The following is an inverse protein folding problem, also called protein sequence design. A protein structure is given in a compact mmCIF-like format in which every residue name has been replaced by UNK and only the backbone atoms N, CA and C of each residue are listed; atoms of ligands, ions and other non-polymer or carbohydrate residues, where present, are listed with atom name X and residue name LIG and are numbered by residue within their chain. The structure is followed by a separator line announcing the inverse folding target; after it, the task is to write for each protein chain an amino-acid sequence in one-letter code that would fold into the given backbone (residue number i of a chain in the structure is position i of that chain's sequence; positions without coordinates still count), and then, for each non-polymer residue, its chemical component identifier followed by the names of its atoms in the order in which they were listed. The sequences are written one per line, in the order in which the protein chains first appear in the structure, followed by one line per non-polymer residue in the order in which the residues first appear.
data_IF_654249287576
#
_entry.id   IF_654249287576
#
_cell.length_a   1.000
_cell.length_b   1.000
_cell.length_c   1.000
_cell.angle_alpha   90.00
_cell.angle_beta   90.00
_cell.angle_gamma   90.00
#
_symmetry.space_group_name_H-M   'P 1'
#
loop_
_entity.id
_entity.type
_entity.pdbx_description
1 polymer ?
2 non-polymer ?
3 non-polymer ?
4 water ?
#
# COMPACT_ATOMS: atom_id res chain seq x y z
N UNK A 1 -9.10 11.07 27.82
CA UNK A 1 -9.44 9.68 28.09
C UNK A 1 -10.61 9.17 27.23
N UNK A 2 -10.66 9.58 25.95
CA UNK A 2 -11.62 9.02 25.01
C UNK A 2 -11.38 7.52 24.84
N UNK A 3 -12.44 6.74 24.71
CA UNK A 3 -12.30 5.29 24.71
C UNK A 3 -13.16 4.64 23.64
N UNK A 4 -12.84 3.37 23.37
CA UNK A 4 -13.56 2.53 22.42
C UNK A 4 -13.72 1.16 23.06
N UNK A 5 -14.95 0.63 23.05
CA UNK A 5 -15.16 -0.77 23.39
C UNK A 5 -15.35 -1.56 22.10
N UNK A 6 -14.87 -2.79 22.11
CA UNK A 6 -14.94 -3.65 20.93
C UNK A 6 -15.08 -5.08 21.41
N UNK A 7 -16.22 -5.70 21.14
CA UNK A 7 -16.45 -7.10 21.50
C UNK A 7 -15.87 -7.40 22.88
N UNK A 8 -16.39 -6.68 23.87
CA UNK A 8 -15.96 -6.88 25.25
C UNK A 8 -14.90 -5.94 25.80
N UNK A 9 -13.82 -5.71 25.04
CA UNK A 9 -12.64 -5.04 25.58
C UNK A 9 -12.63 -3.54 25.30
N UNK A 10 -11.93 -2.81 26.17
CA UNK A 10 -11.87 -1.36 26.14
C UNK A 10 -10.48 -0.94 25.70
N UNK A 11 -10.42 0.22 25.04
CA UNK A 11 -9.19 0.75 24.46
C UNK A 11 -9.18 2.26 24.62
N UNK A 12 -8.03 2.80 24.99
CA UNK A 12 -7.86 4.24 25.17
C UNK A 12 -7.32 4.84 23.89
N UNK A 13 -7.91 5.94 23.45
CA UNK A 13 -7.48 6.55 22.21
C UNK A 13 -6.27 7.44 22.50
N UNK A 14 -5.10 7.03 22.01
CA UNK A 14 -3.92 7.88 22.07
C UNK A 14 -3.99 9.00 21.03
N UNK A 15 -4.37 8.70 19.80
CA UNK A 15 -4.50 9.76 18.79
C UNK A 15 -5.16 9.18 17.55
N UNK A 16 -5.57 10.08 16.66
CA UNK A 16 -6.20 9.72 15.39
C UNK A 16 -5.13 9.75 14.31
N UNK A 17 -4.82 8.58 13.77
CA UNK A 17 -3.81 8.46 12.72
C UNK A 17 -4.32 9.07 11.42
N UNK A 18 -5.56 8.76 11.04
CA UNK A 18 -6.02 9.24 9.74
C UNK A 18 -7.53 9.18 9.63
N UNK A 19 -8.01 9.62 8.48
CA UNK A 19 -9.44 9.64 8.21
C UNK A 19 -9.63 9.62 6.71
N UNK A 20 -10.85 9.32 6.29
CA UNK A 20 -11.16 9.11 4.89
C UNK A 20 -12.64 8.89 4.69
N UNK A 21 -13.32 9.93 4.22
CA UNK A 21 -14.74 9.82 4.00
C UNK A 21 -15.49 9.66 5.31
N UNK A 22 -15.83 8.42 5.64
CA UNK A 22 -16.62 8.11 6.81
C UNK A 22 -15.84 7.22 7.76
N UNK A 23 -14.54 7.06 7.52
CA UNK A 23 -13.64 6.25 8.33
C UNK A 23 -12.72 7.12 9.17
N UNK A 24 -12.13 6.47 10.16
CA UNK A 24 -11.12 7.04 11.04
C UNK A 24 -10.27 5.89 11.55
N UNK A 25 -8.98 6.13 11.70
CA UNK A 25 -8.08 5.15 12.31
C UNK A 25 -7.43 5.79 13.53
N UNK A 26 -7.47 5.08 14.65
CA UNK A 26 -6.95 5.57 15.90
C UNK A 26 -5.80 4.69 16.32
N UNK A 27 -4.80 5.31 16.93
CA UNK A 27 -3.79 4.56 17.65
C UNK A 27 -4.27 4.47 19.11
N UNK A 28 -4.35 3.25 19.64
CA UNK A 28 -4.99 3.02 20.92
C UNK A 28 -4.15 2.06 21.74
N UNK A 29 -4.45 2.03 23.03
CA UNK A 29 -3.88 1.06 23.96
C UNK A 29 -5.00 0.20 24.53
N UNK A 30 -4.68 -1.07 24.74
CA UNK A 30 -5.59 -1.98 25.42
C UNK A 30 -5.40 -1.85 26.93
N UNK A 31 -6.06 -2.71 27.70
CA UNK A 31 -5.96 -2.63 29.15
C UNK A 31 -4.55 -2.94 29.62
N UNK A 32 -3.85 -3.85 28.93
CA UNK A 32 -2.47 -4.19 29.23
C UNK A 32 -1.48 -3.19 28.66
N UNK A 33 -1.91 -1.93 28.47
CA UNK A 33 -1.08 -0.86 27.92
C UNK A 33 -0.28 -1.32 26.70
N UNK A 34 -0.92 -2.14 25.88
CA UNK A 34 -0.36 -2.58 24.60
C UNK A 34 -1.00 -1.78 23.48
N UNK A 35 -0.25 -1.59 22.41
CA UNK A 35 -0.66 -0.65 21.38
C UNK A 35 -1.33 -1.41 20.23
N UNK A 36 -2.30 -0.75 19.59
CA UNK A 36 -3.10 -1.33 18.53
C UNK A 36 -3.57 -0.20 17.64
N UNK A 37 -4.09 -0.58 16.47
CA UNK A 37 -4.82 0.36 15.62
C UNK A 37 -6.29 -0.05 15.58
N UNK A 38 -7.17 0.94 15.64
CA UNK A 38 -8.60 0.67 15.48
C UNK A 38 -9.11 1.54 14.35
N UNK A 39 -9.75 0.91 13.37
CA UNK A 39 -10.43 1.59 12.26
C UNK A 39 -11.93 1.64 12.56
N UNK A 40 -12.53 2.81 12.36
CA UNK A 40 -13.93 3.05 12.62
C UNK A 40 -14.58 3.53 11.34
N UNK A 41 -15.73 2.95 11.00
CA UNK A 41 -16.51 3.37 9.84
C UNK A 41 -17.90 3.71 10.33
N UNK A 42 -18.34 4.95 10.06
CA UNK A 42 -19.69 5.38 10.40
C UNK A 42 -20.60 4.97 9.25
N UNK A 43 -21.32 3.86 9.44
CA UNK A 43 -22.16 3.33 8.37
C UNK A 43 -23.52 4.00 8.31
N UNK A 44 -23.80 4.95 9.21
CA UNK A 44 -25.14 5.49 9.34
C UNK A 44 -25.74 5.86 7.99
N UNK A 45 -25.01 6.64 7.20
CA UNK A 45 -25.34 6.76 5.79
C UNK A 45 -24.15 6.31 4.95
N UNK A 46 -24.46 5.55 3.90
CA UNK A 46 -23.50 4.77 3.15
C UNK A 46 -24.27 3.79 2.28
N UNK A 47 -24.18 3.93 0.96
CA UNK A 47 -25.01 3.11 0.09
C UNK A 47 -24.53 1.66 0.12
N UNK A 48 -25.29 0.79 -0.54
CA UNK A 48 -24.92 -0.62 -0.60
C UNK A 48 -23.63 -0.84 -1.37
N UNK A 49 -23.18 0.15 -2.14
CA UNK A 49 -21.84 0.07 -2.75
C UNK A 49 -20.75 0.28 -1.71
N UNK A 50 -20.88 1.30 -0.87
CA UNK A 50 -19.89 1.50 0.18
C UNK A 50 -19.93 0.35 1.18
N UNK A 51 -21.11 0.05 1.72
CA UNK A 51 -21.27 -1.07 2.63
C UNK A 51 -20.55 -2.31 2.13
N UNK A 52 -20.81 -2.70 0.88
CA UNK A 52 -20.24 -3.96 0.41
C UNK A 52 -18.73 -3.88 0.28
N UNK A 53 -18.18 -2.74 -0.17
CA UNK A 53 -16.73 -2.67 -0.26
C UNK A 53 -16.09 -2.94 1.09
N UNK A 54 -16.72 -2.45 2.17
CA UNK A 54 -16.15 -2.63 3.50
C UNK A 54 -16.32 -4.06 3.97
N UNK A 55 -17.46 -4.70 3.64
CA UNK A 55 -17.66 -6.11 3.97
C UNK A 55 -16.65 -6.98 3.24
N UNK A 56 -16.37 -6.65 1.99
CA UNK A 56 -15.38 -7.41 1.24
C UNK A 56 -13.98 -7.25 1.86
N UNK A 57 -13.55 -6.02 2.15
CA UNK A 57 -12.26 -5.80 2.80
C UNK A 57 -12.11 -6.67 4.05
N UNK A 58 -13.12 -6.68 4.92
CA UNK A 58 -13.01 -7.41 6.18
C UNK A 58 -12.85 -8.91 5.92
N UNK A 59 -13.62 -9.45 4.97
CA UNK A 59 -13.49 -10.87 4.62
C UNK A 59 -12.08 -11.19 4.12
N UNK A 60 -11.58 -10.42 3.15
CA UNK A 60 -10.25 -10.72 2.60
C UNK A 60 -9.17 -10.56 3.67
N UNK A 61 -9.25 -9.47 4.44
CA UNK A 61 -8.32 -9.31 5.55
C UNK A 61 -8.35 -10.53 6.47
N UNK A 62 -9.54 -11.05 6.73
CA UNK A 62 -9.66 -12.22 7.61
C UNK A 62 -9.11 -13.47 6.93
N UNK A 63 -9.41 -13.64 5.64
CA UNK A 63 -8.85 -14.77 4.90
C UNK A 63 -7.33 -14.64 4.78
N UNK A 64 -6.87 -13.51 4.25
CA UNK A 64 -5.49 -13.41 3.75
C UNK A 64 -4.46 -13.50 4.85
N UNK A 65 -4.80 -13.12 6.08
CA UNK A 65 -3.75 -13.07 7.08
C UNK A 65 -3.37 -14.44 7.60
N UNK A 66 -4.07 -15.49 7.18
CA UNK A 66 -3.61 -16.84 7.44
C UNK A 66 -2.47 -17.27 6.49
N UNK A 67 -2.37 -16.62 5.32
CA UNK A 67 -1.42 -16.99 4.28
C UNK A 67 -0.18 -16.12 4.24
N UNK A 68 -0.14 -15.01 4.97
CA UNK A 68 1.04 -14.15 4.90
C UNK A 68 1.04 -13.22 6.09
N UNK A 69 2.23 -13.06 6.69
CA UNK A 69 2.46 -12.08 7.74
C UNK A 69 2.94 -10.73 7.19
N UNK A 70 2.93 -10.56 5.87
CA UNK A 70 3.12 -9.25 5.26
C UNK A 70 1.79 -8.55 5.01
N UNK A 71 0.68 -9.15 5.43
CA UNK A 71 -0.62 -8.49 5.48
C UNK A 71 -0.81 -8.02 6.91
N UNK A 72 -1.15 -6.73 7.08
CA UNK A 72 -1.54 -6.24 8.38
C UNK A 72 -2.56 -7.18 9.00
N UNK A 73 -2.40 -7.43 10.30
CA UNK A 73 -3.20 -8.40 11.04
C UNK A 73 -4.51 -7.78 11.57
N UNK A 74 -5.61 -8.49 11.37
CA UNK A 74 -6.91 -8.13 11.95
C UNK A 74 -7.14 -9.07 13.13
N UNK A 75 -7.15 -8.50 14.33
CA UNK A 75 -7.25 -9.26 15.57
C UNK A 75 -8.70 -9.52 15.98
N UNK A 76 -9.56 -8.54 15.76
CA UNK A 76 -10.94 -8.60 16.17
C UNK A 76 -11.66 -7.46 15.47
N UNK A 77 -12.97 -7.61 15.32
CA UNK A 77 -13.78 -6.59 14.70
C UNK A 77 -15.20 -6.68 15.24
N UNK A 78 -15.89 -5.55 15.15
CA UNK A 78 -17.29 -5.47 15.52
C UNK A 78 -18.02 -4.76 14.40
N UNK A 79 -19.11 -5.35 13.93
CA UNK A 79 -19.84 -4.77 12.82
C UNK A 79 -21.34 -4.84 13.07
N UNK A 80 -22.01 -3.69 12.93
CA UNK A 80 -23.46 -3.60 13.01
C UNK A 80 -23.96 -2.79 11.83
N UNK A 81 -25.23 -2.40 11.90
CA UNK A 81 -25.80 -1.51 10.89
C UNK A 81 -25.33 -0.08 11.05
N UNK A 82 -24.84 0.31 12.23
CA UNK A 82 -24.40 1.70 12.38
C UNK A 82 -22.90 1.87 12.13
N UNK A 83 -22.08 0.95 12.62
CA UNK A 83 -20.65 1.21 12.61
C UNK A 83 -19.86 -0.07 12.37
N UNK A 84 -18.58 0.13 12.11
CA UNK A 84 -17.58 -0.92 12.14
C UNK A 84 -16.47 -0.48 13.08
N UNK A 85 -15.92 -1.43 13.83
CA UNK A 85 -14.64 -1.24 14.51
C UNK A 85 -13.76 -2.41 14.15
N UNK A 86 -12.55 -2.13 13.70
CA UNK A 86 -11.57 -3.17 13.43
C UNK A 86 -10.34 -2.93 14.31
N UNK A 87 -9.96 -3.95 15.07
CA UNK A 87 -8.74 -3.92 15.85
C UNK A 87 -7.64 -4.61 15.04
N UNK A 88 -6.56 -3.89 14.78
CA UNK A 88 -5.49 -4.32 13.88
C UNK A 88 -4.13 -4.03 14.52
N UNK A 89 -3.13 -4.76 14.04
CA UNK A 89 -1.79 -4.41 14.44
C UNK A 89 -1.53 -2.98 13.98
N UNK A 90 -0.92 -2.21 14.85
CA UNK A 90 -0.67 -0.81 14.59
C UNK A 90 0.72 -0.69 13.97
N UNK A 91 0.84 0.06 12.88
CA UNK A 91 2.16 0.29 12.31
C UNK A 91 2.90 1.45 12.97
N UNK A 92 4.23 1.41 12.94
CA UNK A 92 5.01 2.58 13.33
C UNK A 92 4.67 3.79 12.45
N UNK A 93 4.50 3.58 11.15
CA UNK A 93 4.25 4.68 10.24
C UNK A 93 4.02 4.07 8.87
N UNK A 94 3.42 4.83 7.96
CA UNK A 94 3.26 4.32 6.61
C UNK A 94 4.47 4.67 5.76
N UNK A 95 4.63 3.92 4.68
CA UNK A 95 5.85 4.02 3.87
C UNK A 95 5.94 5.37 3.16
N UNK A 96 4.83 5.91 2.65
CA UNK A 96 4.87 7.25 2.06
C UNK A 96 5.47 8.27 3.03
N UNK A 97 4.82 8.48 4.18
CA UNK A 97 5.34 9.39 5.21
C UNK A 97 6.79 9.13 5.54
N UNK A 98 7.21 7.87 5.52
CA UNK A 98 8.57 7.52 5.90
C UNK A 98 9.56 7.90 4.82
N UNK A 99 9.22 7.65 3.56
CA UNK A 99 10.08 8.06 2.46
C UNK A 99 10.26 9.57 2.44
N UNK A 100 9.16 10.31 2.58
CA UNK A 100 9.17 11.75 2.44
C UNK A 100 10.00 12.44 3.51
N UNK A 101 10.50 11.72 4.51
CA UNK A 101 11.43 12.31 5.49
C UNK A 101 12.85 11.81 5.35
N UNK A 102 13.04 10.57 4.90
CA UNK A 102 14.39 10.00 4.85
C UNK A 102 15.22 10.66 3.75
N UNK A 103 16.50 10.86 4.03
CA UNK A 103 17.39 11.37 3.00
C UNK A 103 17.62 10.29 1.94
N UNK A 104 18.23 9.17 2.34
CA UNK A 104 18.61 8.11 1.43
C UNK A 104 18.43 6.76 2.10
N UNK A 105 18.03 5.77 1.31
CA UNK A 105 17.66 4.46 1.84
C UNK A 105 18.91 3.61 1.98
N UNK A 106 19.02 2.89 3.08
CA UNK A 106 20.01 1.83 3.19
C UNK A 106 19.77 0.79 2.10
N UNK A 107 20.76 0.52 1.23
CA UNK A 107 20.54 -0.45 0.14
C UNK A 107 20.01 -1.82 0.59
N UNK A 108 20.57 -2.41 1.65
CA UNK A 108 20.07 -3.68 2.15
C UNK A 108 18.65 -3.55 2.67
N UNK A 109 18.27 -2.38 3.17
CA UNK A 109 16.91 -2.20 3.64
C UNK A 109 15.94 -1.99 2.49
N UNK A 110 16.40 -1.36 1.40
CA UNK A 110 15.57 -1.25 0.21
C UNK A 110 15.27 -2.63 -0.37
N UNK A 111 16.32 -3.45 -0.51
CA UNK A 111 16.15 -4.83 -0.94
C UNK A 111 15.15 -5.58 -0.06
N UNK A 112 15.21 -5.38 1.25
CA UNK A 112 14.32 -6.11 2.14
C UNK A 112 12.88 -5.61 2.04
N UNK A 113 12.68 -4.30 2.14
CA UNK A 113 11.35 -3.76 1.88
C UNK A 113 10.79 -4.31 0.56
N UNK A 114 11.64 -4.41 -0.48
CA UNK A 114 11.18 -4.89 -1.79
C UNK A 114 10.65 -6.31 -1.72
N UNK A 115 11.41 -7.21 -1.11
CA UNK A 115 10.87 -8.56 -0.89
C UNK A 115 9.55 -8.52 -0.13
N UNK A 116 9.43 -7.64 0.88
CA UNK A 116 8.21 -7.58 1.66
C UNK A 116 7.02 -7.24 0.77
N UNK A 117 7.17 -6.21 -0.07
CA UNK A 117 6.06 -5.77 -0.91
C UNK A 117 5.71 -6.81 -1.95
N UNK A 118 6.71 -7.51 -2.51
CA UNK A 118 6.43 -8.57 -3.49
C UNK A 118 5.64 -9.70 -2.85
N UNK A 119 6.08 -10.15 -1.67
CA UNK A 119 5.36 -11.22 -0.99
C UNK A 119 3.91 -10.83 -0.75
N UNK A 120 3.66 -9.64 -0.21
CA UNK A 120 2.29 -9.24 0.10
C UNK A 120 1.46 -9.18 -1.16
N UNK A 121 1.94 -8.46 -2.17
CA UNK A 121 1.19 -8.35 -3.42
C UNK A 121 0.99 -9.71 -4.03
N UNK A 122 2.04 -10.54 -4.03
CA UNK A 122 1.90 -11.93 -4.50
C UNK A 122 0.74 -12.61 -3.79
N UNK A 123 0.68 -12.48 -2.47
CA UNK A 123 -0.39 -13.14 -1.71
C UNK A 123 -1.77 -12.70 -2.17
N UNK A 124 -1.96 -11.40 -2.43
CA UNK A 124 -3.32 -11.04 -2.79
C UNK A 124 -3.65 -11.48 -4.22
N UNK A 125 -2.65 -11.50 -5.12
CA UNK A 125 -2.89 -12.02 -6.47
C UNK A 125 -3.31 -13.49 -6.42
N UNK A 126 -2.72 -14.27 -5.51
CA UNK A 126 -3.05 -15.69 -5.46
C UNK A 126 -4.52 -15.91 -5.08
N UNK A 127 -5.08 -15.05 -4.23
CA UNK A 127 -6.47 -15.17 -3.84
C UNK A 127 -7.39 -14.30 -4.69
N UNK A 128 -6.94 -13.92 -5.88
CA UNK A 128 -7.84 -13.34 -6.85
C UNK A 128 -8.05 -11.84 -6.78
N UNK A 129 -7.12 -11.08 -6.20
CA UNK A 129 -7.24 -9.63 -6.10
C UNK A 129 -6.14 -8.97 -6.91
N UNK A 130 -6.51 -7.97 -7.70
CA UNK A 130 -5.60 -6.98 -8.24
C UNK A 130 -5.88 -5.66 -7.53
N UNK A 131 -4.90 -5.16 -6.76
CA UNK A 131 -5.08 -3.88 -6.10
C UNK A 131 -5.46 -2.79 -7.09
N UNK A 132 -4.57 -2.54 -8.07
CA UNK A 132 -4.80 -1.63 -9.19
C UNK A 132 -4.43 -0.17 -8.88
N UNK A 133 -4.33 0.18 -7.60
CA UNK A 133 -3.96 1.52 -7.17
C UNK A 133 -2.88 1.45 -6.09
N UNK A 134 -1.86 0.65 -6.30
CA UNK A 134 -0.83 0.51 -5.27
C UNK A 134 -0.04 1.80 -5.16
N UNK A 135 0.33 2.15 -3.94
CA UNK A 135 1.23 3.27 -3.73
C UNK A 135 1.82 3.13 -2.34
N UNK A 136 2.84 3.93 -2.02
CA UNK A 136 3.54 3.76 -0.73
C UNK A 136 2.62 3.77 0.48
N UNK A 137 1.57 4.60 0.47
CA UNK A 137 0.64 4.71 1.58
C UNK A 137 0.01 3.37 1.95
N UNK A 138 -0.05 2.43 1.00
CA UNK A 138 -0.65 1.12 1.26
C UNK A 138 0.23 0.19 2.07
N UNK A 139 1.47 0.60 2.38
CA UNK A 139 2.37 -0.25 3.15
C UNK A 139 2.72 0.42 4.48
N UNK A 140 2.76 -0.36 5.54
CA UNK A 140 3.12 0.13 6.85
C UNK A 140 4.43 -0.51 7.24
N UNK A 141 5.17 0.19 8.08
CA UNK A 141 6.39 -0.34 8.66
C UNK A 141 6.06 -0.82 10.05
N UNK A 142 6.33 -2.10 10.31
CA UNK A 142 6.14 -2.70 11.61
C UNK A 142 7.16 -3.81 11.75
N UNK A 143 7.88 -3.82 12.88
CA UNK A 143 8.92 -4.83 13.14
C UNK A 143 9.94 -4.88 12.01
N UNK A 144 10.36 -3.70 11.56
CA UNK A 144 11.34 -3.65 10.49
C UNK A 144 10.87 -4.18 9.17
N UNK A 145 9.58 -4.52 9.04
CA UNK A 145 8.99 -5.09 7.83
C UNK A 145 8.04 -4.10 7.16
N UNK A 146 7.68 -4.42 5.92
CA UNK A 146 6.60 -3.76 5.23
C UNK A 146 5.41 -4.71 5.22
N UNK A 147 4.23 -4.20 5.61
CA UNK A 147 3.00 -4.99 5.58
C UNK A 147 1.93 -4.18 4.85
N UNK A 148 1.17 -4.85 3.99
CA UNK A 148 0.14 -4.19 3.22
C UNK A 148 -1.13 -3.94 4.05
N UNK A 149 -1.83 -2.81 3.80
CA UNK A 149 -3.10 -2.50 4.49
C UNK A 149 -4.30 -2.51 3.53
N UNK A 150 -4.23 -1.72 2.46
CA UNK A 150 -5.37 -1.50 1.57
C UNK A 150 -5.37 -2.56 0.47
N UNK A 151 -6.55 -2.95 0.02
CA UNK A 151 -6.66 -3.92 -1.07
C UNK A 151 -7.23 -3.32 -2.34
N UNK A 152 -7.46 -2.01 -2.36
CA UNK A 152 -8.10 -1.37 -3.50
C UNK A 152 -9.55 -1.09 -3.22
N UNK A 153 -10.24 -2.10 -2.64
CA UNK A 153 -11.61 -1.92 -2.17
C UNK A 153 -11.57 -1.25 -0.81
N UNK A 154 -12.68 -0.61 -0.45
CA UNK A 154 -12.73 0.31 0.68
C UNK A 154 -12.08 1.63 0.27
N UNK A 155 -12.56 2.76 0.79
CA UNK A 155 -11.98 4.02 0.34
C UNK A 155 -10.68 4.30 1.06
N UNK A 156 -9.67 4.69 0.30
CA UNK A 156 -8.40 5.10 0.89
C UNK A 156 -8.61 6.29 1.83
N UNK A 157 -7.92 6.26 2.94
CA UNK A 157 -7.85 7.38 3.85
C UNK A 157 -6.49 8.07 3.76
N UNK A 158 -6.39 9.17 4.47
CA UNK A 158 -5.20 10.02 4.46
C UNK A 158 -4.74 10.27 5.89
N UNK A 159 -3.43 10.27 6.13
CA UNK A 159 -2.92 10.64 7.46
C UNK A 159 -3.44 12.01 7.85
N UNK A 160 -3.81 12.14 9.12
CA UNK A 160 -4.27 13.44 9.61
C UNK A 160 -3.10 14.26 10.14
N UNK A 161 -3.31 15.58 10.17
CA UNK A 161 -2.32 16.52 10.66
C UNK A 161 -2.97 17.29 11.80
N UNK A 162 -2.16 17.85 12.70
CA UNK A 162 -2.71 18.66 13.78
C UNK A 162 -2.74 20.14 13.40
N UNK A 163 -2.41 20.43 12.14
CA UNK A 163 -2.56 21.77 11.59
C UNK A 163 -3.84 21.84 10.76
N UNK A 164 -3.79 22.54 9.63
CA UNK A 164 -5.00 22.72 8.83
C UNK A 164 -4.72 23.17 7.40
N UNK A 172 -0.33 10.25 -5.30
CA UNK A 172 -0.64 11.20 -6.36
C UNK A 172 -1.26 10.43 -7.47
N UNK A 173 -0.71 10.63 -8.66
CA UNK A 173 -1.00 9.85 -9.85
C UNK A 173 0.34 9.30 -10.36
N UNK A 174 1.40 9.62 -9.62
CA UNK A 174 2.73 9.23 -10.05
C UNK A 174 2.89 7.71 -10.17
N UNK A 175 1.96 6.92 -9.64
CA UNK A 175 2.11 5.47 -9.59
C UNK A 175 1.12 4.74 -10.48
N UNK A 176 0.37 5.42 -11.30
CA UNK A 176 -0.69 4.65 -11.91
C UNK A 176 -0.17 3.96 -13.17
N UNK A 177 -0.56 2.71 -13.45
CA UNK A 177 0.00 2.01 -14.59
C UNK A 177 -0.57 2.55 -15.89
N UNK A 178 0.19 2.50 -16.98
CA UNK A 178 -0.30 3.06 -18.25
C UNK A 178 -1.59 2.42 -18.73
N UNK A 179 -1.76 1.10 -18.62
CA UNK A 179 -2.97 0.49 -19.14
C UNK A 179 -4.22 0.90 -18.38
N UNK A 180 -4.05 1.41 -17.14
CA UNK A 180 -5.17 1.99 -16.42
C UNK A 180 -5.64 3.28 -17.08
N UNK A 181 -4.70 4.06 -17.63
CA UNK A 181 -5.05 5.29 -18.32
C UNK A 181 -5.79 5.00 -19.61
N UNK A 182 -5.36 3.97 -20.36
CA UNK A 182 -6.01 3.53 -21.59
C UNK A 182 -7.30 2.76 -21.33
N UNK A 183 -7.75 2.65 -20.08
CA UNK A 183 -8.98 1.96 -19.72
C UNK A 183 -10.20 2.89 -19.75
N UNK A 184 -10.13 3.98 -20.50
CA UNK A 184 -11.22 4.95 -20.52
C UNK A 184 -11.38 5.57 -21.90
N UNK A 197 -6.61 -4.31 -17.38
CA UNK A 197 -6.08 -4.32 -16.01
C UNK A 197 -5.89 -5.74 -15.45
N UNK A 198 -4.63 -6.09 -15.16
CA UNK A 198 -4.21 -7.42 -14.73
C UNK A 198 -3.24 -7.34 -13.58
N UNK A 199 -2.80 -8.49 -13.03
CA UNK A 199 -1.70 -8.48 -12.05
C UNK A 199 -0.49 -7.68 -12.54
N UNK A 200 -0.36 -7.50 -13.84
CA UNK A 200 0.78 -6.74 -14.35
C UNK A 200 0.70 -5.29 -13.90
N UNK A 201 -0.52 -4.77 -13.69
CA UNK A 201 -0.68 -3.38 -13.28
C UNK A 201 -0.11 -3.11 -11.90
N UNK A 202 -0.13 -4.10 -10.99
CA UNK A 202 0.51 -3.88 -9.69
C UNK A 202 2.03 -3.91 -9.79
N UNK A 203 2.61 -4.61 -10.78
CA UNK A 203 4.07 -4.63 -10.83
C UNK A 203 4.56 -3.27 -11.32
N UNK A 204 3.82 -2.62 -12.24
CA UNK A 204 4.14 -1.25 -12.59
C UNK A 204 4.19 -0.37 -11.33
N UNK A 205 3.12 -0.39 -10.52
CA UNK A 205 3.05 0.51 -9.37
C UNK A 205 4.13 0.19 -8.35
N UNK A 206 4.50 -1.10 -8.22
CA UNK A 206 5.59 -1.48 -7.33
C UNK A 206 6.93 -0.99 -7.85
N UNK A 207 7.11 -0.99 -9.17
CA UNK A 207 8.35 -0.47 -9.75
C UNK A 207 8.53 1.02 -9.52
N UNK A 208 7.43 1.79 -9.60
CA UNK A 208 7.46 3.21 -9.25
C UNK A 208 7.89 3.44 -7.82
N UNK A 209 7.41 2.61 -6.88
CA UNK A 209 7.86 2.73 -5.49
C UNK A 209 9.34 2.40 -5.38
N UNK A 210 9.76 1.25 -5.94
CA UNK A 210 11.18 0.89 -5.88
C UNK A 210 12.03 1.95 -6.59
N UNK A 211 11.59 2.39 -7.76
CA UNK A 211 12.25 3.49 -8.46
C UNK A 211 12.42 4.71 -7.55
N UNK A 212 11.34 5.11 -6.89
CA UNK A 212 11.41 6.18 -5.90
C UNK A 212 12.41 5.84 -4.80
N UNK A 213 12.46 4.58 -4.39
CA UNK A 213 13.41 4.17 -3.35
C UNK A 213 14.85 4.13 -3.86
N UNK A 214 15.05 4.19 -5.18
CA UNK A 214 16.38 4.07 -5.76
C UNK A 214 16.89 5.44 -6.19
N UNK A 215 16.22 6.04 -7.16
CA UNK A 215 16.55 7.35 -7.68
C UNK A 215 15.90 8.49 -6.90
N UNK A 216 15.34 8.21 -5.72
CA UNK A 216 14.76 9.24 -4.89
C UNK A 216 13.64 10.04 -5.53
N UNK A 217 12.98 9.51 -6.55
CA UNK A 217 11.99 10.29 -7.28
C UNK A 217 11.13 9.34 -8.12
N UNK A 218 9.89 9.73 -8.35
CA UNK A 218 9.01 8.94 -9.19
C UNK A 218 9.34 9.15 -10.66
N UNK A 219 9.10 8.15 -11.52
CA UNK A 219 9.45 8.32 -12.94
C UNK A 219 9.04 9.66 -13.50
N UNK A 220 7.78 10.03 -13.40
CA UNK A 220 7.27 11.30 -13.92
C UNK A 220 6.97 12.28 -12.79
N UNK A 221 7.78 12.24 -11.73
CA UNK A 221 7.51 13.09 -10.57
C UNK A 221 7.69 14.57 -10.89
N UNK A 222 8.37 14.90 -12.00
CA UNK A 222 8.66 16.29 -12.33
C UNK A 222 7.61 16.91 -13.25
N UNK A 223 6.95 16.12 -14.10
CA UNK A 223 5.85 16.64 -14.91
C UNK A 223 4.72 17.07 -13.99
N UNK A 224 4.91 18.19 -13.28
CA UNK A 224 3.96 18.54 -12.23
C UNK A 224 2.57 18.88 -12.74
N UNK A 225 2.38 19.14 -14.05
CA UNK A 225 1.02 19.33 -14.56
C UNK A 225 0.44 17.99 -14.99
N UNK A 226 -0.79 17.72 -14.52
CA UNK A 226 -1.28 16.35 -14.47
C UNK A 226 -1.57 15.81 -15.86
N UNK A 227 -2.25 16.59 -16.71
CA UNK A 227 -2.79 15.99 -17.93
C UNK A 227 -1.67 15.43 -18.82
N UNK A 228 -0.48 16.05 -18.79
CA UNK A 228 0.65 15.54 -19.56
C UNK A 228 1.63 14.76 -18.69
N UNK A 229 1.48 14.80 -17.36
CA UNK A 229 1.98 13.70 -16.56
C UNK A 229 1.36 12.39 -17.03
N UNK A 230 0.03 12.34 -17.08
CA UNK A 230 -0.68 11.22 -17.68
C UNK A 230 -0.16 10.92 -19.07
N UNK A 231 -0.08 11.94 -19.92
CA UNK A 231 0.35 11.73 -21.30
C UNK A 231 1.72 11.07 -21.33
N UNK A 232 2.66 11.60 -20.54
CA UNK A 232 4.00 11.03 -20.48
C UNK A 232 3.96 9.54 -20.17
N UNK A 233 3.12 9.15 -19.22
CA UNK A 233 3.07 7.77 -18.75
C UNK A 233 2.68 6.83 -19.89
N UNK A 234 1.69 7.21 -20.70
CA UNK A 234 1.21 6.33 -21.77
C UNK A 234 2.03 6.44 -23.05
N UNK A 235 3.07 7.29 -23.08
CA UNK A 235 3.72 7.65 -24.35
C UNK A 235 4.95 6.79 -24.59
N UNK A 236 4.97 5.97 -25.65
CA UNK A 236 6.14 5.10 -25.87
C UNK A 236 7.44 5.87 -26.03
N UNK A 237 7.49 6.83 -26.95
CA UNK A 237 8.75 7.52 -27.22
C UNK A 237 9.08 8.57 -26.16
N UNK A 238 8.35 8.58 -25.06
CA UNK A 238 8.83 9.18 -23.82
C UNK A 238 9.58 8.11 -23.05
N UNK A 239 10.80 8.41 -22.65
CA UNK A 239 11.66 7.40 -22.05
C UNK A 239 11.97 7.77 -20.60
N UNK A 240 11.90 6.78 -19.74
CA UNK A 240 12.31 6.94 -18.35
C UNK A 240 13.81 6.71 -18.28
N UNK A 241 14.45 7.39 -17.33
CA UNK A 241 15.90 7.44 -17.20
C UNK A 241 16.35 6.52 -16.07
N UNK A 242 17.30 5.62 -16.37
CA UNK A 242 17.82 4.66 -15.41
C UNK A 242 19.33 4.90 -15.25
N UNK A 243 19.71 6.00 -14.61
CA UNK A 243 21.13 6.21 -14.28
C UNK A 243 21.79 4.95 -13.78
N UNK A 244 23.00 4.69 -14.28
CA UNK A 244 23.79 3.58 -13.77
C UNK A 244 23.92 3.68 -12.26
N UNK A 245 24.06 2.52 -11.63
CA UNK A 245 24.15 2.44 -10.19
C UNK A 245 25.00 1.22 -9.88
N UNK A 246 25.57 1.13 -8.69
CA UNK A 246 26.28 -0.09 -8.30
C UNK A 246 25.47 -1.38 -8.50
N UNK A 247 24.31 -1.51 -7.85
CA UNK A 247 23.51 -2.73 -7.98
C UNK A 247 22.80 -2.72 -9.33
N UNK A 248 23.36 -3.47 -10.30
CA UNK A 248 22.79 -3.49 -11.64
C UNK A 248 21.62 -4.47 -11.74
N UNK A 249 21.54 -5.46 -10.85
CA UNK A 249 20.31 -6.23 -10.73
C UNK A 249 19.11 -5.33 -10.38
N UNK A 250 19.33 -4.31 -9.53
CA UNK A 250 18.25 -3.39 -9.19
C UNK A 250 17.91 -2.48 -10.37
N UNK A 251 18.92 -2.06 -11.13
CA UNK A 251 18.63 -1.36 -12.38
C UNK A 251 17.78 -2.23 -13.30
N UNK A 252 18.03 -3.54 -13.28
CA UNK A 252 17.29 -4.45 -14.17
C UNK A 252 15.86 -4.65 -13.68
N UNK A 253 15.66 -4.82 -12.37
CA UNK A 253 14.30 -4.90 -11.83
C UNK A 253 13.49 -3.70 -12.29
N UNK A 254 14.03 -2.49 -12.12
CA UNK A 254 13.26 -1.29 -12.44
C UNK A 254 12.93 -1.25 -13.93
N UNK A 255 13.88 -1.62 -14.79
CA UNK A 255 13.65 -1.57 -16.23
C UNK A 255 12.60 -2.58 -16.68
N UNK A 256 12.55 -3.74 -16.01
CA UNK A 256 11.56 -4.77 -16.34
C UNK A 256 10.17 -4.45 -15.78
N UNK A 257 10.10 -3.78 -14.63
CA UNK A 257 8.82 -3.36 -14.06
C UNK A 257 8.15 -2.26 -14.86
N UNK A 258 8.96 -1.34 -15.39
CA UNK A 258 8.45 -0.11 -15.96
C UNK A 258 8.31 -0.19 -17.47
N UNK A 259 7.98 -1.36 -18.00
CA UNK A 259 7.70 -1.51 -19.41
C UNK A 259 6.23 -1.18 -19.64
N UNK A 260 5.96 -0.22 -20.51
CA UNK A 260 4.59 0.24 -20.73
C UNK A 260 3.70 -0.86 -21.28
N UNK A 261 4.26 -1.79 -22.05
CA UNK A 261 3.42 -2.85 -22.60
C UNK A 261 3.18 -3.91 -21.53
N UNK A 262 1.95 -4.03 -21.01
CA UNK A 262 1.70 -4.98 -19.92
C UNK A 262 2.22 -6.36 -20.19
N UNK A 263 2.07 -6.84 -21.44
CA UNK A 263 2.39 -8.23 -21.75
C UNK A 263 3.88 -8.51 -21.81
N UNK A 264 4.71 -7.49 -22.00
CA UNK A 264 6.15 -7.65 -21.89
C UNK A 264 6.69 -7.31 -20.49
N UNK A 265 5.90 -6.65 -19.65
CA UNK A 265 6.32 -6.33 -18.29
C UNK A 265 6.59 -7.62 -17.50
N UNK A 266 7.61 -7.57 -16.63
CA UNK A 266 7.88 -8.72 -15.79
C UNK A 266 6.70 -8.95 -14.82
N UNK A 267 6.51 -10.20 -14.45
CA UNK A 267 5.44 -10.62 -13.57
C UNK A 267 5.95 -10.77 -12.14
N UNK A 268 5.03 -10.96 -11.21
CA UNK A 268 5.39 -11.12 -9.81
C UNK A 268 6.13 -12.44 -9.58
N UNK A 269 5.61 -13.59 -10.07
CA UNK A 269 6.36 -14.85 -9.96
C UNK A 269 7.77 -14.77 -10.53
N UNK A 270 7.96 -14.06 -11.65
CA UNK A 270 9.32 -13.84 -12.17
C UNK A 270 10.13 -12.95 -11.25
N UNK A 271 9.55 -11.82 -10.78
CA UNK A 271 10.30 -10.94 -9.90
C UNK A 271 10.80 -11.69 -8.68
N UNK A 272 10.07 -12.73 -8.27
CA UNK A 272 10.46 -13.47 -7.09
C UNK A 272 11.67 -14.37 -7.36
N UNK A 273 11.95 -14.67 -8.63
CA UNK A 273 13.09 -15.49 -9.02
C UNK A 273 14.26 -14.64 -9.50
N UNK A 274 14.18 -13.31 -9.38
CA UNK A 274 15.15 -12.39 -9.93
C UNK A 274 16.39 -12.31 -9.02
N UNK A 275 17.58 -12.12 -9.60
CA UNK A 275 18.78 -12.01 -8.74
C UNK A 275 18.65 -10.92 -7.68
N UNK A 276 18.09 -9.76 -8.02
CA UNK A 276 17.92 -8.70 -7.03
C UNK A 276 17.30 -9.21 -5.73
N UNK A 277 16.32 -10.10 -5.81
CA UNK A 277 15.71 -10.56 -4.56
C UNK A 277 16.35 -11.86 -4.06
N UNK A 278 16.96 -12.65 -4.95
CA UNK A 278 17.44 -13.99 -4.60
C UNK A 278 18.90 -14.04 -4.16
N UNK A 279 19.72 -13.05 -4.47
CA UNK A 279 21.14 -13.04 -4.13
C UNK A 279 21.40 -11.94 -3.09
N UNK A 280 21.98 -12.33 -1.95
CA UNK A 280 22.39 -11.42 -0.86
C UNK A 280 21.26 -11.21 0.13
X LIG B 1 1.31 8.97 9.48
X LIG B 1 0.48 4.94 10.24
X LIG B 1 -4.31 0.49 9.84
X LIG B 1 -5.45 0.81 8.88
X LIG B 1 -4.18 5.56 7.96
X LIG B 1 1.64 5.44 14.76
X LIG B 1 0.81 5.35 12.58
X LIG B 1 1.11 6.68 12.31
X LIG B 1 1.10 7.11 11.00
X LIG B 1 1.97 9.59 11.60
X LIG B 1 2.14 10.86 10.67
X LIG B 1 2.18 10.42 9.48
X LIG B 1 0.77 6.25 9.97
X LIG B 1 0.48 4.49 11.55
X LIG B 1 -1.05 2.51 11.24
X LIG B 1 -2.45 0.67 11.07
X LIG B 1 -3.26 1.37 10.19
X LIG B 1 -4.11 -0.70 10.52
X LIG B 1 -2.88 2.69 9.85
X LIG B 1 -3.09 4.69 8.39
X LIG B 1 -3.73 6.89 7.38
X LIG B 1 -1.80 5.78 6.51
X LIG B 1 -2.20 4.47 7.24
X LIG B 1 1.42 8.47 10.64
X LIG B 1 0.15 3.11 11.83
X LIG B 1 -1.34 1.28 11.57
X LIG B 1 -6.29 1.07 8.17
X LIG B 1 -2.99 -0.57 11.26
X LIG B 1 -3.64 3.47 8.91
X LIG B 1 -1.77 3.21 10.40
X LIG B 1 0.78 4.84 13.87
X LIG B 1 2.19 9.49 12.77
X LIG B 1 -2.91 6.69 6.19
X LIG B 1 0.27 9.18 9.26
X LIG B 1 1.74 8.30 8.74
X LIG B 1 0.25 4.25 9.44
X LIG B 1 -4.75 5.04 7.20
X LIG B 1 -4.81 5.77 8.82
X LIG B 1 1.17 6.32 15.20
X LIG B 1 1.90 4.73 15.55
X LIG B 1 2.55 5.75 14.24
X LIG B 1 1.35 7.36 13.11
X LIG B 1 3.07 11.37 10.91
X LIG B 1 1.29 11.52 10.79
X LIG B 1 3.22 10.24 9.19
X LIG B 1 1.72 11.13 8.80
X LIG B 1 0.73 6.62 8.95
X LIG B 1 -4.74 -1.58 10.47
X LIG B 1 -2.50 5.11 9.20
X LIG B 1 -3.14 7.42 8.12
X LIG B 1 -4.60 7.49 7.12
X LIG B 1 -1.11 6.31 7.14
X LIG B 1 -1.32 5.51 5.58
X LIG B 1 -1.30 3.98 7.57
X LIG B 1 -2.72 3.83 6.53
X LIG B 1 0.73 2.57 12.44
X LIG B 1 -2.59 -1.29 11.84
X LIG B 1 -4.55 3.16 8.63
X LIG C 1 1.99 20.56 8.14
X LIG D 1 4.01 19.57 17.14
#
# INVERSE_FOLDING_TARGET
NECISVKGRIYSILKQIGSGGSSKVFQVLNEKKQIYAIKYVNLEEADNQTLDSYRNEIAYLNKLQQHSDKIIRLYDYEITDQYIYMVMECGNIDLNSWLKKKKSIDPWERKSYWKNMLEAVHTIHQHGIVHSDLKPANFLIVDGMLKLIDFGIANQMQPDTTSVVKDSQVGTVNYMPPEAIKDMSSSRENGKSKSKISPKSDVWSLGCILYYMTYGKTPFQQIINQISKLHAIIDPNHEIEFPDIPEKDLQDVLKCCLKRDPKQRISIPELLAHPYVQIQTL
FZO C10 C13 C20 C21 C28 C01 C03 C04 C05 C07 C08 C09 C12 C14 C16 C18 C19 C23 C25 C27 C29 C31 C32 N06 N15 N17 N22 N24 N26 N33 O02 O11 O30 H1 H2 H3 H4 H5 H6 H7 H8 H9 H10 H11 H12 H13 H14 H15 H16 H17 H18 H19 H20 H21 H22 H23 H24 H25
MG MG
MG MG
#
